data_IF_626931584415
#
_entry.id   IF_626931584415
#
_cell.length_a   1.000
_cell.length_b   1.000
_cell.length_c   1.000
_cell.angle_alpha   90.00
_cell.angle_beta   90.00
_cell.angle_gamma   90.00
#
_symmetry.space_group_name_H-M   'P 1'
#
loop_
_entity.id
_entity.type
_entity.pdbx_description
1 polymer ?
#
# COMPACT_ATOMS: atom_id res chain seq x y z
N UNK A 1 -85.14 1.73 -12.03
CA UNK A 1 -84.44 1.84 -10.99
C UNK A 1 -83.57 1.18 -10.20
N UNK A 2 -83.61 -0.29 -10.78
CA UNK A 2 -82.92 -1.43 -10.23
C UNK A 2 -81.08 -1.48 -11.08
N UNK A 3 -80.90 -1.01 -12.28
CA UNK A 3 -80.05 -1.01 -13.12
C UNK A 3 -78.88 -0.47 -12.14
N UNK A 4 -79.03 1.21 -11.59
CA UNK A 4 -78.21 1.73 -11.12
C UNK A 4 -77.48 0.91 -9.42
N UNK A 5 -77.98 0.54 -8.43
CA UNK A 5 -77.74 0.05 -7.69
C UNK A 5 -76.88 -1.05 -7.95
N UNK A 6 -77.04 -1.90 -9.04
CA UNK A 6 -76.31 -3.24 -9.46
C UNK A 6 -75.07 -2.77 -9.99
N UNK A 7 -74.75 -1.83 -10.56
CA UNK A 7 -73.66 -0.70 -10.65
C UNK A 7 -72.81 -0.38 -9.40
N UNK A 8 -73.33 0.12 -8.33
CA UNK A 8 -72.76 0.85 -7.71
C UNK A 8 -72.01 -0.29 -6.46
N UNK A 9 -72.89 -1.64 -6.73
CA UNK A 9 -72.44 -3.43 -5.74
C UNK A 9 -70.98 -3.26 -6.72
N UNK A 10 -71.33 -3.38 -7.78
CA UNK A 10 -70.04 -4.09 -9.14
C UNK A 10 -68.82 -3.29 -8.46
N UNK A 11 -68.83 -1.95 -8.25
CA UNK A 11 -67.99 -1.07 -8.46
C UNK A 11 -66.94 -1.14 -6.68
N UNK A 12 -67.80 -1.59 -5.58
CA UNK A 12 -67.22 -1.80 -4.02
C UNK A 12 -66.60 -2.97 -4.42
N UNK A 13 -67.30 -4.29 -5.11
CA UNK A 13 -66.55 -5.67 -5.14
C UNK A 13 -65.03 -5.53 -6.38
N UNK A 14 -64.96 -4.76 -6.56
CA UNK A 14 -63.84 -4.66 -7.98
C UNK A 14 -62.65 -5.02 -7.25
N UNK A 15 -61.05 -5.82 -7.36
CA UNK A 15 -60.32 -6.16 -6.55
C UNK A 15 -59.43 -4.87 -6.89
N UNK A 16 -59.00 -4.16 -5.95
CA UNK A 16 -57.92 -2.97 -6.56
C UNK A 16 -57.02 -3.77 -7.63
N UNK A 17 -55.81 -2.94 -8.50
CA UNK A 17 -54.71 -3.55 -9.30
C UNK A 17 -53.80 -4.20 -8.42
N UNK A 18 -53.09 -5.04 -8.43
CA UNK A 18 -52.39 -5.37 -7.58
C UNK A 18 -51.15 -5.06 -8.90
N UNK A 19 -50.19 -3.69 -8.33
CA UNK A 19 -49.14 -4.04 -8.39
C UNK A 19 -48.12 -5.19 -8.48
N UNK A 20 -47.81 -5.50 -9.95
CA UNK A 20 -47.11 -6.51 -10.79
C UNK A 20 -45.23 -6.08 -10.65
N UNK A 21 -44.30 -7.10 -9.82
CA UNK A 21 -43.47 -6.75 -9.98
C UNK A 21 -42.67 -6.40 -11.38
N UNK A 22 -42.28 -5.55 -11.82
CA UNK A 22 -41.72 -5.13 -12.66
C UNK A 22 -40.28 -6.61 -13.10
N UNK A 23 -40.32 -7.28 -13.80
CA UNK A 23 -39.24 -8.23 -13.86
C UNK A 23 -38.11 -7.34 -14.39
N UNK A 24 -36.88 -7.89 -13.13
CA UNK A 24 -35.33 -7.14 -13.52
C UNK A 24 -34.24 -7.84 -14.41
N UNK A 25 -34.51 -7.39 -16.06
CA UNK A 25 -33.65 -8.12 -17.01
C UNK A 25 -32.30 -8.48 -16.29
N UNK A 26 -31.89 -9.95 -15.66
CA UNK A 26 -30.43 -10.13 -15.67
C UNK A 26 -29.65 -9.94 -16.63
N UNK A 27 -28.98 -8.80 -16.65
CA UNK A 27 -27.82 -8.71 -17.91
C UNK A 27 -26.79 -9.41 -17.32
N UNK A 28 -26.42 -10.25 -18.25
CA UNK A 28 -25.11 -11.23 -17.60
C UNK A 28 -23.86 -10.33 -18.62
N UNK A 29 -23.30 -9.85 -17.45
CA UNK A 29 -22.43 -8.90 -17.60
C UNK A 29 -21.02 -9.91 -17.55
N UNK A 30 -20.57 -10.59 -19.12
CA UNK A 30 -19.36 -10.82 -19.25
C UNK A 30 -18.19 -10.01 -19.04
N UNK A 31 -17.85 -10.41 -17.90
CA UNK A 31 -16.39 -9.47 -17.10
C UNK A 31 -14.92 -10.01 -18.13
N UNK A 32 -14.19 -9.29 -19.10
CA UNK A 32 -13.05 -9.64 -19.78
C UNK A 32 -11.99 -9.99 -18.79
N UNK A 33 -11.40 -11.30 -18.90
CA UNK A 33 -10.43 -11.92 -18.33
C UNK A 33 -8.80 -10.90 -17.93
N UNK A 34 -8.78 -10.50 -17.18
CA UNK A 34 -7.87 -8.97 -17.16
C UNK A 34 -6.75 -10.08 -16.80
N UNK A 35 -5.84 -10.16 -18.22
CA UNK A 35 -4.73 -11.03 -18.33
C UNK A 35 -3.70 -9.81 -18.49
N UNK A 36 -3.19 -9.64 -17.14
CA UNK A 36 -2.15 -8.83 -17.21
C UNK A 36 -0.95 -9.53 -17.08
N UNK A 37 -0.01 -9.20 -17.63
CA UNK A 37 0.87 -10.35 -18.09
C UNK A 37 1.87 -10.14 -16.90
N UNK A 38 1.97 -10.96 -15.50
CA UNK A 38 2.50 -10.55 -14.21
C UNK A 38 4.13 -10.04 -14.66
N UNK A 39 4.12 -8.62 -13.93
CA UNK A 39 5.06 -7.68 -13.82
C UNK A 39 6.39 -9.11 -13.69
N UNK A 40 7.32 -9.23 -14.85
CA UNK A 40 8.29 -10.21 -14.57
C UNK A 40 9.49 -9.90 -13.63
N UNK A 41 8.89 -8.37 -13.00
CA UNK A 41 10.14 -8.10 -11.99
C UNK A 41 9.99 -8.76 -10.83
N UNK A 42 10.92 -9.62 -10.74
CA UNK A 42 11.91 -10.32 -9.37
C UNK A 42 11.88 -8.96 -8.54
N UNK A 43 11.30 -9.15 -7.51
CA UNK A 43 10.99 -8.13 -6.37
C UNK A 43 12.71 -7.27 -5.87
N UNK A 44 12.99 -6.29 -6.05
CA UNK A 44 14.49 -6.38 -5.34
C UNK A 44 14.49 -6.56 -3.82
N UNK A 45 15.26 -6.98 -3.51
CA UNK A 45 15.79 -7.48 -1.82
C UNK A 45 15.65 -5.92 -1.15
N UNK A 46 14.98 -6.01 -0.47
CA UNK A 46 14.81 -4.22 0.05
C UNK A 46 15.96 -4.43 1.29
N UNK A 47 16.29 -3.31 1.02
CA UNK A 47 17.75 -2.26 1.27
C UNK A 47 17.55 -1.46 3.13
N UNK A 48 18.11 -2.54 4.26
CA UNK A 48 17.38 -1.53 5.55
C UNK A 48 18.80 -1.04 6.02
N UNK A 49 18.56 0.18 7.00
CA UNK A 49 19.02 1.02 7.50
C UNK A 49 18.53 1.20 8.92
N UNK A 50 19.18 0.05 10.06
CA UNK A 50 18.81 0.53 11.45
C UNK A 50 19.70 0.85 12.05
N UNK A 51 19.17 2.62 12.94
CA UNK A 51 19.93 3.37 13.85
C UNK A 51 19.72 3.14 15.11
N UNK A 52 20.76 2.98 15.72
CA UNK A 52 21.04 1.93 17.33
C UNK A 52 21.44 3.49 17.94
N UNK A 53 20.93 3.86 19.38
CA UNK A 53 21.17 4.77 20.43
C UNK A 53 22.61 4.95 20.62
N UNK A 54 23.19 4.62 20.33
CA UNK A 54 24.65 4.70 20.08
C UNK A 54 24.96 5.28 18.98
N UNK A 55 24.14 5.98 18.13
CA UNK A 55 24.59 6.07 16.93
C UNK A 55 25.28 5.55 15.95
N UNK A 56 25.23 4.25 16.14
CA UNK A 56 26.02 3.34 15.26
C UNK A 56 24.67 3.34 14.12
N UNK A 57 25.22 2.16 12.88
CA UNK A 57 23.92 2.59 11.61
C UNK A 57 24.39 1.10 11.55
N UNK A 58 23.54 0.02 11.39
CA UNK A 58 23.22 -1.59 10.92
C UNK A 58 22.44 -1.51 9.51
N UNK A 59 23.57 -1.64 8.60
CA UNK A 59 23.04 -1.87 7.10
C UNK A 59 22.63 -3.68 6.94
N UNK A 60 21.38 -3.66 6.68
CA UNK A 60 20.97 -5.27 6.62
C UNK A 60 20.58 -5.33 4.79
N UNK A 61 20.38 -6.05 4.33
CA UNK A 61 19.68 -6.92 2.81
C UNK A 61 20.34 -5.68 1.71
N UNK A 62 19.37 -5.55 0.87
CA UNK A 62 20.27 -5.26 -0.89
C UNK A 62 20.71 -6.70 -1.45
N UNK A 63 21.62 -6.26 -2.15
CA UNK A 63 22.58 -7.37 -2.63
C UNK A 63 23.24 -8.17 -2.04
N UNK A 64 23.41 -8.25 -0.70
CA UNK A 64 24.09 -8.64 0.49
C UNK A 64 22.62 -9.28 1.48
N UNK A 65 22.61 -10.52 2.30
CA UNK A 65 22.01 -10.90 3.10
C UNK A 65 22.66 -10.71 4.69
N UNK A 66 23.52 -10.45 4.55
CA UNK A 66 24.59 -10.29 5.72
C UNK A 66 24.37 -8.72 6.29
N UNK A 67 24.53 -8.42 8.06
CA UNK A 67 24.40 -7.17 8.31
C UNK A 67 25.85 -7.01 8.95
N UNK A 68 25.60 -5.50 8.24
CA UNK A 68 27.30 -4.65 8.40
C UNK A 68 27.04 -3.43 8.91
N UNK A 69 27.67 -3.45 10.03
CA UNK A 69 27.50 -2.41 10.87
C UNK A 69 28.77 -1.14 10.65
N UNK A 70 28.04 -0.04 10.93
CA UNK A 70 29.13 1.18 9.96
C UNK A 70 28.83 1.92 10.98
N UNK A 71 29.67 3.38 10.55
CA UNK A 71 29.04 4.66 10.89
C UNK A 71 28.94 5.51 9.91
N UNK A 72 27.98 6.46 10.78
CA UNK A 72 27.33 7.40 9.98
C UNK A 72 28.12 7.94 8.92
N UNK A 73 29.25 8.44 8.72
CA UNK A 73 30.71 8.80 7.64
C UNK A 73 30.57 8.01 6.93
N UNK A 74 30.66 6.45 6.96
CA UNK A 74 30.74 5.46 5.91
C UNK A 74 29.80 4.98 5.17
N UNK A 75 28.07 5.60 5.75
CA UNK A 75 27.21 4.94 5.54
C UNK A 75 26.76 4.95 3.88
N UNK A 76 27.38 6.24 3.55
CA UNK A 76 27.15 6.65 1.86
C UNK A 76 27.64 5.08 1.02
N UNK A 77 28.67 5.06 1.46
CA UNK A 77 30.00 3.69 0.66
C UNK A 77 29.63 2.53 0.84
N UNK A 78 28.43 2.35 1.96
CA UNK A 78 28.54 0.93 2.08
C UNK A 78 26.98 0.44 1.96
N UNK A 79 26.29 1.58 1.69
CA UNK A 79 25.21 1.70 1.16
C UNK A 79 25.19 1.78 -0.29
N UNK A 80 26.13 2.11 -1.16
CA UNK A 80 26.42 2.36 -2.87
C UNK A 80 26.84 1.22 -3.51
N UNK A 81 27.25 -0.01 -2.12
CA UNK A 81 28.06 -1.33 -2.46
C UNK A 81 26.64 -2.21 -2.40
N UNK A 82 25.82 -1.82 -1.72
CA UNK A 82 23.97 -2.74 -1.37
C UNK A 82 23.45 -2.59 -2.07
N UNK A 83 23.11 -1.36 -2.44
CA UNK A 83 22.31 -0.63 -3.24
C UNK A 83 21.85 -0.66 -4.84
N UNK A 84 20.59 -1.53 -5.03
CA UNK A 84 19.97 -2.25 -6.27
C UNK A 84 20.19 -0.63 -7.11
N UNK A 85 19.93 -0.54 -8.47
CA UNK A 85 19.73 0.85 -9.59
C UNK A 85 18.08 0.24 -10.03
N UNK A 86 17.00 0.91 -9.39
CA UNK A 86 15.92 1.14 -9.78
C UNK A 86 15.77 2.72 -10.60
N UNK A 87 14.55 2.35 -11.64
CA UNK A 87 14.03 3.30 -12.23
C UNK A 87 14.36 4.91 -12.16
N UNK A 88 15.73 4.93 -12.87
CA UNK A 88 16.80 6.54 -12.54
C UNK A 88 17.62 6.45 -11.39
N UNK A 89 17.33 5.48 -10.69
CA UNK A 89 17.92 5.69 -9.12
C UNK A 89 18.44 4.96 -8.46
N UNK A 90 18.93 5.15 -7.30
CA UNK A 90 19.25 4.35 -6.34
C UNK A 90 17.53 3.34 -5.98
N UNK A 91 17.22 2.15 -5.71
CA UNK A 91 16.45 1.54 -5.11
C UNK A 91 15.86 2.18 -3.30
N UNK A 92 14.76 1.85 -3.28
CA UNK A 92 14.15 2.63 -2.05
C UNK A 92 15.19 1.55 -0.85
N UNK A 93 15.19 2.91 0.52
CA UNK A 93 16.10 1.95 1.52
C UNK A 93 15.02 2.68 2.92
N UNK A 94 14.76 1.70 3.71
CA UNK A 94 13.94 1.33 4.54
C UNK A 94 14.63 1.93 6.22
N UNK A 95 14.74 3.13 6.32
CA UNK A 95 15.23 3.57 7.64
C UNK A 95 14.30 2.99 9.11
N UNK A 96 14.87 2.22 9.77
CA UNK A 96 14.55 1.84 10.98
C UNK A 96 15.11 2.59 12.09
N UNK A 97 14.69 2.96 13.32
CA UNK A 97 15.22 3.45 14.48
C UNK A 97 14.84 3.05 15.80
N UNK A 98 15.86 2.43 16.68
CA UNK A 98 15.50 1.68 18.11
C UNK A 98 14.48 3.12 18.88
N UNK A 99 13.92 2.75 20.14
CA UNK A 99 12.42 3.52 20.97
C UNK A 99 13.38 4.78 21.45
N UNK A 100 14.51 4.34 21.67
CA UNK A 100 15.66 5.27 22.55
C UNK A 100 16.38 6.24 21.44
N UNK A 101 16.46 6.14 20.24
CA UNK A 101 16.98 7.14 19.51
C UNK A 101 16.06 8.40 19.42
N UNK A 102 16.57 9.26 19.58
CA UNK A 102 16.05 11.16 19.43
C UNK A 102 16.10 11.64 18.03
N UNK A 103 14.95 11.74 18.03
CA UNK A 103 14.50 12.09 16.45
C UNK A 103 15.45 13.05 16.01
N UNK A 104 16.36 13.70 16.53
CA UNK A 104 17.75 14.27 15.95
C UNK A 104 18.47 13.80 15.25
N UNK A 105 18.70 12.51 15.79
CA UNK A 105 19.81 11.03 15.32
C UNK A 105 18.85 10.60 14.33
N UNK A 106 17.85 10.65 14.19
CA UNK A 106 16.75 9.87 12.23
C UNK A 106 17.11 11.43 11.75
N UNK A 107 16.62 12.51 11.73
CA UNK A 107 17.32 14.08 10.77
C UNK A 107 18.32 13.45 10.43
N UNK A 108 19.39 13.64 11.15
CA UNK A 108 20.84 13.75 11.08
C UNK A 108 21.00 12.53 9.84
N UNK A 109 20.80 11.25 10.45
CA UNK A 109 21.37 10.25 9.17
C UNK A 109 20.17 10.53 7.74
N UNK A 110 19.22 10.80 7.94
CA UNK A 110 18.37 10.92 6.80
C UNK A 110 18.37 12.17 5.75
N UNK A 111 19.62 12.88 6.58
CA UNK A 111 19.98 14.46 5.78
C UNK A 111 21.47 14.02 5.11
N UNK A 112 22.03 12.62 5.77
CA UNK A 112 23.19 12.49 5.04
C UNK A 112 22.90 11.41 3.91
N UNK A 113 21.82 10.47 3.96
CA UNK A 113 21.64 9.62 2.85
C UNK A 113 21.59 10.24 1.68
N UNK A 114 20.47 11.58 2.34
CA UNK A 114 20.04 12.32 1.02
C UNK A 114 21.20 12.73 0.43
N UNK A 115 22.21 13.65 0.89
CA UNK A 115 23.60 13.65 0.80
C UNK A 115 23.96 13.42 -0.45
N UNK A 116 23.85 11.82 -0.39
CA UNK A 116 24.77 10.81 -1.12
C UNK A 116 23.98 10.43 -2.13
N UNK A 117 22.60 11.44 -2.29
CA UNK A 117 22.18 10.59 -3.40
C UNK A 117 20.77 9.65 -3.52
N UNK A 118 20.68 9.38 -1.87
CA UNK A 118 19.90 8.50 -1.44
C UNK A 118 18.39 9.43 -1.20
N UNK A 119 17.39 9.35 -2.40
CA UNK A 119 16.26 9.88 -2.61
C UNK A 119 15.28 9.24 -2.02
N UNK A 120 14.60 8.13 -2.35
CA UNK A 120 13.61 7.07 -2.13
C UNK A 120 14.35 6.40 -0.60
N UNK A 121 13.75 7.02 0.87
CA UNK A 121 14.12 6.99 1.90
C UNK A 121 12.45 6.58 2.35
N UNK A 122 12.00 5.35 3.05
CA UNK A 122 10.91 4.81 3.78
C UNK A 122 11.42 4.92 5.06
N UNK A 123 10.36 5.94 6.20
CA UNK A 123 10.51 5.43 7.86
C UNK A 123 10.05 4.10 7.65
N UNK A 124 10.18 3.29 8.92
CA UNK A 124 9.59 2.07 9.49
C UNK A 124 9.54 2.15 10.93
N UNK A 125 8.81 2.68 11.86
CA UNK A 125 8.49 2.15 13.31
C UNK A 125 7.78 0.95 13.42
N UNK A 126 8.57 0.02 14.29
CA UNK A 126 8.63 -0.88 14.79
C UNK A 126 8.47 -0.77 16.35
N UNK A 127 6.46 -0.02 16.94
CA UNK A 127 6.62 0.40 17.68
C UNK A 127 4.84 -0.48 18.04
N UNK A 128 4.72 -1.43 18.49
CA UNK A 128 3.28 -2.00 18.93
C UNK A 128 3.31 -3.22 19.09
N UNK A 129 4.00 -3.64 20.75
CA UNK A 129 3.28 -4.76 21.77
C UNK A 129 2.74 -4.01 23.00
#
# INVERSE_FOLDING_TARGET
MLEGLLAALALLFAPAPQAEPEPYAAVEIDMPACTMPGSDRVPSPPLFVHVVADGRLIVRGGRAETSQEVVLKGVGEALRERALREDGGYQRIFLRADDDVSYASVVKVMSTLRHNGFDKIGLIYEGGR
#
